data_IF_309482937774
#
_entry.id   IF_309482937774
#
_cell.length_a   1.000
_cell.length_b   1.000
_cell.length_c   1.000
_cell.angle_alpha   90.00
_cell.angle_beta   90.00
_cell.angle_gamma   90.00
#
_symmetry.space_group_name_H-M   'P 1'
#
loop_
_entity.id
_entity.type
_entity.pdbx_description
1 polymer ?
#
# COMPACT_ATOMS: atom_id res chain seq x y z
N UNK A 1 -11.53 13.21 7.64
CA UNK A 1 -10.09 13.73 7.07
C UNK A 1 -10.22 13.56 5.53
N UNK A 2 -9.98 14.28 4.99
CA UNK A 2 -10.26 14.12 2.83
C UNK A 2 -9.10 13.18 3.03
N UNK A 3 -7.65 13.35 3.23
CA UNK A 3 -6.50 12.52 3.42
C UNK A 3 -5.41 12.48 4.32
N UNK A 4 -4.54 11.92 4.35
CA UNK A 4 -3.51 11.96 5.63
C UNK A 4 -2.07 12.71 5.01
N UNK A 5 -1.59 13.46 5.14
CA UNK A 5 0.23 14.14 4.79
C UNK A 5 1.03 12.69 4.86
N UNK A 6 1.32 12.36 3.62
CA UNK A 6 2.44 11.31 3.63
C UNK A 6 2.21 10.07 3.00
N UNK A 7 1.07 10.30 2.45
CA UNK A 7 -0.09 9.45 1.43
C UNK A 7 0.80 9.56 0.08
N UNK A 8 1.43 10.86 -0.53
CA UNK A 8 1.61 11.23 -1.84
C UNK A 8 3.34 10.52 -1.33
N UNK A 9 4.01 10.89 -0.48
CA UNK A 9 5.24 10.49 -0.52
C UNK A 9 5.45 9.00 -0.32
N UNK A 10 4.72 8.45 0.49
CA UNK A 10 4.68 6.54 0.43
C UNK A 10 4.53 6.49 -1.07
N UNK A 11 2.95 7.14 -2.03
CA UNK A 11 2.91 6.53 -3.31
C UNK A 11 4.33 6.24 -3.71
N UNK A 12 4.63 7.94 -3.94
CA UNK A 12 6.24 8.08 -4.97
C UNK A 12 7.43 7.05 -4.34
N UNK A 13 7.26 6.63 -3.31
CA UNK A 13 8.62 5.17 -2.63
C UNK A 13 8.40 4.01 -3.22
N UNK A 14 6.93 3.74 -3.04
CA UNK A 14 6.55 2.66 -3.64
C UNK A 14 6.99 2.06 -5.23
N UNK A 15 5.85 3.44 -6.11
CA UNK A 15 6.26 3.65 -7.47
C UNK A 15 7.44 3.40 -7.99
N UNK A 16 8.37 4.25 -7.02
CA UNK A 16 9.92 4.22 -7.54
C UNK A 16 10.82 2.74 -7.26
N UNK A 17 10.31 2.15 -6.02
CA UNK A 17 10.73 1.13 -5.54
C UNK A 17 10.59 -0.35 -6.49
N UNK A 18 9.08 -0.49 -6.69
CA UNK A 18 8.42 -1.20 -7.67
C UNK A 18 8.90 -1.12 -9.44
N UNK A 19 9.35 0.10 -9.68
CA UNK A 19 10.11 0.44 -11.12
C UNK A 19 11.35 -0.47 -11.15
N UNK A 20 11.96 -0.17 -10.30
CA UNK A 20 13.58 -0.72 -9.55
C UNK A 20 13.56 -2.35 -9.97
N UNK A 21 12.74 -2.89 -8.95
CA UNK A 21 12.31 -4.16 -9.17
C UNK A 21 11.82 -4.75 -10.51
N UNK A 22 10.33 -3.96 -11.05
CA UNK A 22 10.42 -4.55 -12.54
C UNK A 22 11.66 -4.35 -13.41
N UNK A 23 12.75 -3.44 -13.38
CA UNK A 23 13.93 -3.09 -14.23
C UNK A 23 14.73 -4.13 -14.07
N UNK A 24 15.41 -4.85 -12.91
CA UNK A 24 15.76 -5.76 -12.24
C UNK A 24 15.50 -6.89 -12.69
N UNK A 25 14.02 -7.76 -12.91
CA UNK A 25 13.71 -8.57 -13.28
C UNK A 25 13.48 -8.65 -14.84
N UNK A 26 13.73 -7.60 -15.53
CA UNK A 26 13.61 -7.68 -16.95
C UNK A 26 14.81 -8.30 -17.79
N UNK A 27 15.60 -7.96 -16.74
CA UNK A 27 17.58 -8.76 -17.36
C UNK A 27 17.67 -10.04 -17.29
N UNK A 28 16.41 -10.75 -16.78
CA UNK A 28 16.70 -12.12 -16.16
C UNK A 28 15.74 -13.10 -16.95
N UNK A 29 17.09 -14.39 -18.04
CA UNK A 29 15.86 -14.61 -19.24
C UNK A 29 15.13 -16.06 -18.74
N UNK A 30 15.13 -16.18 -17.82
CA UNK A 30 14.55 -17.52 -16.73
C UNK A 30 13.17 -17.23 -16.22
N UNK A 31 11.70 -17.98 -16.43
CA UNK A 31 10.77 -17.92 -15.91
C UNK A 31 10.99 -17.43 -14.15
N UNK A 32 9.95 -16.24 -13.81
CA UNK A 32 10.44 -16.11 -12.43
C UNK A 32 9.29 -15.14 -11.60
N UNK A 33 8.84 -15.32 -10.93
CA UNK A 33 7.84 -14.22 -10.36
C UNK A 33 8.48 -13.42 -8.90
N UNK A 34 7.91 -12.32 -9.19
CA UNK A 34 8.28 -11.62 -7.92
C UNK A 34 7.21 -11.16 -7.20
N UNK A 35 7.14 -10.84 -6.03
CA UNK A 35 5.85 -10.76 -4.96
C UNK A 35 6.49 -9.56 -4.35
N UNK A 36 5.57 -8.29 -4.68
CA UNK A 36 5.79 -6.88 -3.59
C UNK A 36 4.89 -6.54 -2.66
N UNK A 37 5.38 -7.08 -1.09
CA UNK A 37 4.07 -6.45 -0.23
C UNK A 37 4.39 -5.74 -0.23
N UNK A 38 2.98 -4.87 0.19
CA UNK A 38 2.95 -3.15 0.47
C UNK A 38 1.74 -2.74 1.46
N UNK A 39 2.82 -2.65 2.55
CA UNK A 39 1.50 -1.52 4.12
C UNK A 39 0.43 -0.70 3.31
N UNK A 40 -0.42 -0.83 3.72
CA UNK A 40 -1.97 -0.50 3.99
C UNK A 40 -2.82 -0.92 4.70
N UNK A 41 -2.53 -1.69 5.40
CA UNK A 41 -3.79 -2.92 6.51
C UNK A 41 -4.66 -2.82 5.91
N UNK A 42 -6.32 -2.64 5.86
CA UNK A 42 -7.71 -3.01 5.36
C UNK A 42 -7.71 -2.35 4.35
N UNK A 43 -7.00 -1.46 3.56
CA UNK A 43 -7.32 -0.38 2.72
C UNK A 43 -5.90 -0.23 1.61
N UNK A 44 -6.19 -0.57 0.00
CA UNK A 44 -5.27 -0.93 -0.87
C UNK A 44 -4.83 -0.06 -1.61
N UNK A 45 -4.95 1.46 -0.99
CA UNK A 45 -4.70 2.74 -1.68
C UNK A 45 -3.19 2.78 -1.98
N UNK A 46 -2.25 2.48 -1.21
CA UNK A 46 -0.97 2.37 -1.44
C UNK A 46 -0.33 1.09 -2.49
N UNK A 47 -0.85 0.51 -2.54
CA UNK A 47 -0.76 -0.77 -3.40
C UNK A 47 -1.16 -0.53 -4.82
N UNK A 48 -2.59 -0.25 -5.03
CA UNK A 48 -3.36 0.55 -6.06
C UNK A 48 -2.67 1.71 -6.33
N UNK A 49 -1.87 2.50 -6.10
CA UNK A 49 -0.87 3.66 -6.39
C UNK A 49 -0.11 2.75 -7.56
N UNK A 50 0.35 1.51 -7.07
CA UNK A 50 1.41 0.77 -8.12
C UNK A 50 0.63 0.98 -9.87
N UNK A 51 -0.38 1.34 -9.77
CA UNK A 51 -0.88 1.48 -11.22
C UNK A 51 -0.40 2.82 -12.28
N UNK A 52 -0.29 3.45 -11.76
CA UNK A 52 0.62 4.61 -12.55
C UNK A 52 2.21 4.09 -12.91
N UNK A 53 2.57 3.31 -12.89
CA UNK A 53 3.75 2.68 -13.93
C UNK A 53 2.97 1.75 -15.34
N UNK A 54 2.02 1.29 -15.22
CA UNK A 54 1.51 0.99 -16.35
C UNK A 54 0.92 2.15 -17.46
N UNK A 55 0.82 3.47 -16.77
CA UNK A 55 0.32 5.01 -17.58
C UNK A 55 1.64 5.29 -18.24
N UNK A 56 2.80 4.73 -17.76
CA UNK A 56 4.35 5.36 -18.44
C UNK A 56 5.11 4.13 -19.30
N UNK A 57 3.73 3.70 -20.10
CA UNK A 57 4.16 2.87 -20.44
C UNK A 57 4.84 1.35 -20.14
N UNK A 58 4.80 1.00 -19.05
CA UNK A 58 5.75 0.09 -17.89
C UNK A 58 4.28 -1.57 -18.47
N UNK A 59 4.74 -2.48 -18.48
CA UNK A 59 3.76 -3.88 -18.62
C UNK A 59 3.04 -4.19 -17.07
N UNK A 60 4.63 -3.90 -16.12
CA UNK A 60 4.01 -4.55 -14.47
C UNK A 60 4.11 -2.87 -13.58
N UNK A 61 3.37 -3.63 -12.65
CA UNK A 61 3.16 -4.70 -11.99
C UNK A 61 2.00 -5.41 -13.18
N UNK A 62 2.37 -6.29 -13.57
CA UNK A 62 1.00 -7.55 -14.24
C UNK A 62 -0.52 -7.69 -13.33
N UNK A 63 0.17 -7.85 -12.28
CA UNK A 63 -1.15 -8.35 -11.12
C UNK A 63 -1.29 -7.10 -9.78
N UNK A 64 -2.29 -6.74 -9.65
CA UNK A 64 -2.10 -5.81 -8.59
C UNK A 64 -3.46 -7.03 -7.13
N UNK A 65 -3.02 -6.94 -6.12
CA UNK A 65 -4.11 -7.62 -5.49
C UNK A 65 -4.26 -6.85 -3.73
N UNK A 66 -5.43 -6.16 -3.83
CA UNK A 66 -6.04 -5.11 -2.89
C UNK A 66 -6.83 -6.29 -1.27
N UNK A 67 -6.90 -5.67 -0.64
CA UNK A 67 -7.46 -6.09 0.60
C UNK A 67 -9.52 -6.53 0.20
N UNK A 68 -9.61 -5.19 -0.33
CA UNK A 68 -10.90 -5.14 -0.83
C UNK A 68 -11.48 -6.22 -1.53
N UNK A 69 -10.55 -7.12 -2.03
CA UNK A 69 -11.43 -7.72 -3.27
C UNK A 69 -10.54 -9.33 -2.67
N UNK A 70 -11.61 -10.08 -2.37
CA UNK A 70 -11.09 -11.72 -1.43
C UNK A 70 -10.75 -11.95 -2.62
N UNK A 71 -9.65 -13.04 -2.98
CA UNK A 71 -9.65 -13.98 -3.90
C UNK A 71 -9.25 -15.40 -3.39
N UNK A 72 -9.11 -16.71 -4.40
CA UNK A 72 -8.51 -17.93 -3.57
C UNK A 72 -7.04 -18.15 -4.07
N UNK A 73 -6.62 -19.52 -3.45
CA UNK A 73 -5.40 -19.52 -4.15
C UNK A 73 -5.40 -20.18 -5.46
N UNK A 74 -6.08 -20.96 -5.60
CA UNK A 74 -6.66 -21.42 -7.18
C UNK A 74 -6.47 -20.30 -8.38
N UNK A 75 -7.63 -19.06 -7.90
CA UNK A 75 -7.25 -18.30 -8.89
C UNK A 75 -6.13 -17.23 -8.86
N UNK A 76 -5.56 -17.03 -7.80
CA UNK A 76 -4.05 -16.21 -7.76
C UNK A 76 -2.97 -17.39 -8.82
N UNK A 77 -2.84 -18.76 -8.46
CA UNK A 77 -2.32 -19.58 -9.20
C UNK A 77 -2.49 -19.48 -10.85
N UNK A 78 -4.23 -19.43 -11.14
CA UNK A 78 -4.47 -19.10 -12.49
C UNK A 78 -3.76 -17.69 -12.64
N UNK A 79 -4.11 -16.97 -12.22
CA UNK A 79 -3.33 -15.39 -12.47
C UNK A 79 -2.39 -15.46 -13.43
N UNK A 80 -1.36 -15.89 -11.97
CA UNK A 80 0.03 -15.89 -12.59
C UNK A 80 0.22 -16.78 -13.60
N UNK A 81 -0.43 -17.96 -14.43
CA UNK A 81 -0.15 -18.76 -15.66
C UNK A 81 0.00 -17.88 -16.44
N UNK A 82 -1.48 -17.39 -16.31
CA UNK A 82 -2.00 -16.32 -17.30
C UNK A 82 -1.20 -15.37 -17.61
N UNK A 83 -0.02 -14.93 -16.93
CA UNK A 83 1.04 -13.78 -17.10
C UNK A 83 1.70 -14.28 -17.93
N UNK A 84 2.30 -15.52 -17.48
CA UNK A 84 3.60 -15.99 -17.53
C UNK A 84 3.71 -16.76 -19.26
N UNK A 85 2.31 -16.98 -19.93
CA UNK A 85 2.26 -17.03 -20.94
C UNK A 85 2.93 -16.54 -21.69
N UNK A 86 2.76 -14.70 -21.14
CA UNK A 86 3.40 -13.87 -21.87
C UNK A 86 4.35 -12.87 -21.52
N UNK A 87 4.49 -13.33 -20.38
CA UNK A 87 5.95 -12.57 -19.46
C UNK A 87 6.77 -13.70 -18.95
N UNK A 88 7.81 -13.62 -19.47
CA UNK A 88 9.17 -14.43 -18.81
C UNK A 88 9.23 -14.27 -17.08
N UNK A 89 9.04 -12.68 -16.79
CA UNK A 89 9.20 -12.66 -15.59
C UNK A 89 7.98 -11.20 -15.15
N UNK A 90 7.02 -12.25 -14.60
CA UNK A 90 5.66 -11.84 -13.47
C UNK A 90 5.88 -10.63 -12.35
N UNK A 91 5.96 -9.66 -12.21
CA UNK A 91 5.73 -8.67 -11.33
C UNK A 91 4.38 -8.83 -10.11
N UNK A 92 3.79 -8.77 -9.19
CA UNK A 92 2.88 -8.68 -8.56
C UNK A 92 3.11 -7.73 -7.28
N UNK A 93 1.90 -6.89 -7.11
CA UNK A 93 1.66 -5.68 -5.63
C UNK A 93 0.75 -6.36 -5.48
N UNK A 94 1.08 -6.70 -4.11
CA UNK A 94 0.13 -7.10 -3.21
C UNK A 94 -0.11 -6.37 -1.93
N UNK A 95 -0.96 -6.23 -1.03
CA UNK A 95 -1.19 -5.17 0.10
C UNK A 95 -1.09 -6.60 1.41
N UNK A 96 -0.42 -6.28 2.04
CA UNK A 96 -0.50 -6.59 3.62
C UNK A 96 -1.63 -7.08 4.16
N UNK A 97 -2.67 -6.49 3.81
CA UNK A 97 -4.16 -7.03 4.52
C UNK A 97 -4.74 -7.91 3.44
N UNK A 98 -4.26 -8.28 2.49
CA UNK A 98 -4.85 -9.84 1.98
C UNK A 98 -4.80 -11.05 2.60
N UNK A 99 -6.37 -11.26 2.24
CA UNK A 99 -6.81 -12.36 2.89
C UNK A 99 -7.46 -13.57 1.92
N UNK A 100 -6.40 -14.51 2.14
CA UNK A 100 -7.28 -15.71 0.96
C UNK A 100 -8.23 -16.40 1.33
N UNK A 101 -9.05 -16.69 0.86
CA UNK A 101 -10.52 -17.36 0.73
C UNK A 101 -10.06 -18.67 1.57
N UNK A 102 -10.78 -19.21 2.69
CA UNK A 102 -10.58 -20.25 3.55
C UNK A 102 -9.56 -19.92 4.37
N UNK A 103 -8.57 -19.12 4.78
CA UNK A 103 -7.72 -19.29 5.57
C UNK A 103 -7.75 -18.05 6.72
N UNK A 104 -9.27 -17.57 6.77
CA UNK A 104 -9.64 -16.45 7.61
C UNK A 104 -9.37 -16.93 9.11
N UNK A 105 -9.31 -17.58 8.92
CA UNK A 105 -9.30 -18.50 10.73
C UNK A 105 -8.18 -19.08 11.28
N UNK A 106 -6.89 -18.60 10.65
CA UNK A 106 -5.73 -18.43 11.56
C UNK A 106 -5.10 -17.56 12.35
N UNK A 107 -4.87 -18.24 13.54
CA UNK A 107 -4.93 -17.05 14.34
C UNK A 107 -3.42 -15.91 14.41
N UNK A 108 -3.89 -14.63 14.29
CA UNK A 108 -2.70 -13.78 14.38
C UNK A 108 -2.75 -13.22 15.76
N UNK A 109 -1.05 -12.44 15.61
CA UNK A 109 -0.37 -12.12 16.58
C UNK A 109 -1.28 -10.51 16.63
N UNK A 110 -1.39 -9.80 18.15
CA UNK A 110 -2.44 -9.13 18.16
C UNK A 110 -1.28 -7.90 18.73
N UNK A 111 -1.12 -6.55 18.51
CA UNK A 111 -0.30 -6.31 19.25
C UNK A 111 -0.86 -5.41 21.22
N UNK A 112 -0.22 -4.34 21.86
CA UNK A 112 -1.23 -4.02 23.04
C UNK A 112 -2.21 -3.12 22.94
N UNK A 113 -2.48 -2.75 21.46
CA UNK A 113 -3.62 -1.56 21.02
C UNK A 113 -4.83 -2.88 20.75
N UNK A 114 -4.56 -3.86 20.35
CA UNK A 114 -5.77 -5.10 19.86
C UNK A 114 -5.52 -5.14 18.15
N UNK A 115 -4.68 -4.11 17.81
CA UNK A 115 -4.37 -4.40 16.31
C UNK A 115 -3.46 -5.92 15.65
N UNK A 116 -4.37 -6.24 15.06
CA UNK A 116 -3.78 -7.36 14.29
C UNK A 116 -2.56 -6.93 13.65
N UNK A 117 -1.46 -7.68 13.56
CA UNK A 117 -0.21 -8.03 12.74
C UNK A 117 -0.69 -8.29 11.33
N UNK A 118 -0.38 -7.36 10.61
CA UNK A 118 -0.52 -7.87 8.91
C UNK A 118 0.77 -7.79 8.07
N UNK A 119 1.45 -9.11 8.28
CA UNK A 119 2.33 -9.40 7.55
C UNK A 119 2.37 -10.59 7.23
N UNK A 120 3.56 -10.90 6.22
CA UNK A 120 3.82 -12.11 5.33
C UNK A 120 2.61 -12.83 4.87
N UNK A 121 1.80 -11.96 3.83
CA UNK A 121 1.42 -12.70 2.89
C UNK A 121 2.17 -12.28 2.07
N UNK A 122 3.33 -11.72 1.65
CA UNK A 122 4.21 -12.39 0.25
C UNK A 122 4.71 -13.46 0.24
N UNK A 123 5.05 -14.17 1.23
CA UNK A 123 5.92 -15.34 1.93
C UNK A 123 4.83 -16.21 1.39
N UNK A 124 3.93 -16.41 2.30
CA UNK A 124 2.45 -17.28 1.69
C UNK A 124 2.59 -17.75 0.43
N UNK A 125 2.21 -16.39 -0.65
CA UNK A 125 2.02 -16.65 -1.63
C UNK A 125 3.50 -16.76 -2.52
N UNK A 126 4.52 -16.38 -2.15
CA UNK A 126 5.91 -17.04 -2.32
C UNK A 126 5.39 -18.79 -2.18
N UNK A 127 5.49 -19.25 -0.88
CA UNK A 127 5.70 -20.60 -0.99
C UNK A 127 4.51 -21.27 -1.84
N UNK A 128 3.27 -20.57 -1.91
CA UNK A 128 1.99 -21.56 -3.26
C UNK A 128 2.53 -21.31 -4.45
N UNK A 129 3.30 -19.80 -4.97
CA UNK A 129 3.64 -20.10 -6.17
C UNK A 129 5.26 -21.59 -6.40
N UNK A 130 6.08 -21.54 -5.41
CA UNK A 130 6.75 -22.27 -5.25
C UNK A 130 6.06 -23.97 -5.47
N UNK A 131 5.33 -24.39 -4.62
CA UNK A 131 4.57 -25.72 -5.01
C UNK A 131 4.12 -26.05 -5.93
N UNK A 132 3.56 -24.77 -6.11
CA UNK A 132 2.32 -25.16 -7.46
C UNK A 132 2.42 -25.18 -8.94
N UNK A 133 3.94 -24.08 -8.83
CA UNK A 133 4.25 -23.74 -10.32
C UNK A 133 5.50 -24.33 -10.76
N UNK A 134 6.41 -24.27 -9.63
CA UNK A 134 7.92 -24.43 -9.76
C UNK A 134 9.08 -23.82 -10.77
N UNK A 135 8.31 -22.50 -10.71
CA UNK A 135 9.82 -21.59 -11.47
C UNK A 135 10.20 -21.02 -10.01
N UNK A 136 11.16 -19.86 -10.53
CA UNK A 136 12.29 -18.68 -9.49
C UNK A 136 11.15 -17.78 -8.74
N UNK A 137 11.36 -17.91 -7.59
CA UNK A 137 9.46 -17.17 -6.53
C UNK A 137 10.86 -16.35 -5.45
N UNK A 138 10.52 -14.60 -5.69
CA UNK A 138 10.48 -14.31 -4.91
C UNK A 138 9.08 -13.63 -3.98
N UNK A 139 9.66 -12.95 -2.63
CA UNK A 139 8.87 -11.96 -2.21
C UNK A 139 9.70 -11.05 -1.35
N UNK A 140 9.47 -9.67 -1.36
CA UNK A 140 9.74 -8.60 -1.11
C UNK A 140 9.08 -7.77 -0.03
N UNK A 141 9.06 -7.81 1.09
CA UNK A 141 8.38 -6.88 1.69
C UNK A 141 8.82 -5.34 1.83
N UNK A 142 8.15 -4.18 1.44
CA UNK A 142 8.52 -3.17 1.63
C UNK A 142 8.49 -2.39 3.00
N UNK A 143 7.43 -2.92 3.97
CA UNK A 143 7.60 -2.77 5.38
C UNK A 143 7.69 -1.24 5.90
N UNK A 144 8.90 -1.35 6.29
CA UNK A 144 8.93 0.22 7.52
C UNK A 144 9.49 1.09 6.36
N UNK A 145 10.11 0.69 5.39
CA UNK A 145 10.89 1.51 4.72
C UNK A 145 9.89 2.26 3.89
N UNK A 146 8.75 2.01 3.02
CA UNK A 146 7.96 2.54 2.64
C UNK A 146 7.14 3.70 3.00
N UNK A 147 7.18 3.99 4.75
CA UNK A 147 6.61 5.18 5.39
C UNK A 147 7.83 5.75 6.13
N UNK A 148 9.11 5.94 6.31
CA UNK A 148 10.07 6.31 6.43
C UNK A 148 11.46 7.39 5.78
N UNK A 149 11.21 6.63 4.24
CA UNK A 149 11.94 7.09 3.48
C UNK A 149 11.99 8.63 2.87
N UNK A 150 12.92 9.30 3.30
CA UNK A 150 12.67 10.98 3.18
C UNK A 150 12.93 11.50 1.49
N UNK A 151 14.21 10.40 1.21
CA UNK A 151 14.40 11.18 -0.07
C UNK A 151 13.95 11.14 -1.30
N UNK A 152 12.64 10.82 -1.16
CA UNK A 152 11.93 11.25 -2.83
C UNK A 152 10.13 11.94 -2.03
N UNK A 153 10.27 12.34 -0.61
CA UNK A 153 9.53 12.92 -0.18
C UNK A 153 8.35 13.79 -0.94
N UNK A 154 7.05 13.94 -1.04
CA UNK A 154 6.46 15.10 -1.88
C UNK A 154 6.31 16.59 -0.75
N UNK A 155 6.83 17.48 -1.69
CA UNK A 155 6.42 18.86 -1.34
C UNK A 155 5.46 19.03 -0.78
N UNK A 156 4.15 18.97 -1.24
CA UNK A 156 2.82 19.02 -0.33
C UNK A 156 2.43 17.89 0.84
N UNK A 157 3.24 16.80 0.92
CA UNK A 157 2.74 16.34 2.19
C UNK A 157 3.93 17.14 3.83
N UNK A 158 5.13 17.52 2.77
CA UNK A 158 5.63 18.37 4.38
C UNK A 158 5.03 19.65 4.66
N UNK A 159 4.53 20.21 3.58
CA UNK A 159 4.07 21.72 4.05
C UNK A 159 2.71 21.06 4.82
N UNK A 160 1.85 20.38 4.36
CA UNK A 160 0.74 20.04 4.69
C UNK A 160 0.79 19.31 6.22
N UNK A 161 1.37 18.68 6.39
CA UNK A 161 2.32 17.94 8.16
C UNK A 161 2.45 19.63 8.84
N UNK A 162 3.59 20.60 8.25
CA UNK A 162 3.95 21.39 9.68
C UNK A 162 2.03 22.24 9.57
N UNK A 163 1.57 22.26 8.49
CA UNK A 163 0.04 23.39 8.72
C UNK A 163 -0.72 22.44 9.28
N UNK A 164 -1.07 21.32 9.29
CA UNK A 164 -1.98 20.78 10.57
C UNK A 164 -1.27 20.34 11.60
N UNK A 165 -0.20 20.60 11.90
CA UNK A 165 0.53 20.21 13.23
C UNK A 165 0.36 21.65 13.87
N UNK A 166 0.64 22.35 13.12
CA UNK A 166 0.64 23.73 13.78
C UNK A 166 -0.94 24.20 14.20
N UNK A 167 -1.72 23.77 13.43
CA UNK A 167 -3.31 23.93 13.64
C UNK A 167 -3.31 23.21 15.20
N UNK A 168 -3.33 22.10 15.08
CA UNK A 168 -3.24 21.32 16.55
C UNK A 168 -2.87 22.31 17.52
N UNK A 169 -1.45 22.39 17.81
CA UNK A 169 -1.25 23.29 18.57
C UNK A 169 -1.31 24.72 19.19
N UNK A 170 -1.89 25.28 18.03
CA UNK A 170 -2.99 26.45 17.92
C UNK A 170 -4.55 25.99 18.39
N UNK A 171 -5.16 24.82 18.18
CA UNK A 171 -6.50 24.94 19.12
C UNK A 171 -5.86 24.53 20.44
N UNK A 172 -4.90 23.71 20.92
CA UNK A 172 -4.83 23.05 21.96
C UNK A 172 -4.58 24.46 23.30
N UNK A 173 -3.95 25.31 22.86
CA UNK A 173 -3.79 26.73 23.18
C UNK A 173 -4.78 27.58 23.24
N UNK A 174 -5.87 27.87 22.39
CA UNK A 174 -7.14 27.97 22.24
C UNK A 174 -7.84 27.41 23.63
N UNK A 175 -7.39 26.36 24.28
CA UNK A 175 -8.18 26.04 25.30
C UNK A 175 -9.33 24.55 24.70
N UNK A 176 -9.33 24.46 23.01
CA UNK A 176 -9.94 23.01 22.69
C UNK A 176 -9.37 21.80 23.43
N UNK A 177 -10.10 20.81 23.02
CA UNK A 177 -9.66 19.76 23.64
C UNK A 177 -10.90 18.43 22.98
N UNK A 178 -10.11 17.11 22.98
CA UNK A 178 -11.10 16.60 22.03
C UNK A 178 -11.18 16.64 20.46
N UNK A 179 -10.09 17.17 20.15
CA UNK A 179 -10.14 17.48 18.97
C UNK A 179 -8.78 16.84 17.65
N UNK A 180 -9.71 16.44 16.60
CA UNK A 180 -8.98 16.44 15.45
C UNK A 180 -8.69 17.43 14.49
N UNK A 181 -7.53 17.56 14.06
CA UNK A 181 -6.90 18.36 12.75
C UNK A 181 -7.58 17.51 11.64
N UNK A 182 -7.95 18.12 10.79
CA UNK A 182 -8.13 17.28 9.38
C UNK A 182 -8.07 18.12 8.15
N UNK A 183 -8.30 18.00 6.97
CA UNK A 183 -8.16 18.59 5.54
C UNK A 183 -9.79 18.55 5.39
N UNK A 184 -10.00 19.40 4.83
CA UNK A 184 -11.14 19.64 3.40
C UNK A 184 -10.41 19.95 2.34
N UNK A 185 -11.15 19.39 1.07
CA UNK A 185 -10.55 19.69 -0.10
C UNK A 185 -11.53 20.90 -0.27
N UNK A 186 -10.77 22.13 -1.18
CA UNK A 186 -11.97 23.00 -1.65
C UNK A 186 -11.80 22.49 -3.08
N UNK A 187 -10.69 22.44 -4.14
CA UNK A 187 -10.54 22.54 -5.07
C UNK A 187 -9.18 21.13 -5.73
N UNK A 188 -9.67 20.76 -6.77
CA UNK A 188 -8.29 19.52 -7.32
C UNK A 188 -7.80 20.79 -8.47
N UNK A 189 -8.02 21.57 -8.61
CA UNK A 189 -7.33 22.58 -9.96
C UNK A 189 -7.79 23.88 -10.22
N UNK A 190 -6.85 24.40 -9.00
CA UNK A 190 -6.02 24.02 -8.78
C UNK A 190 -5.90 23.36 -7.44
N UNK A 191 -4.60 22.55 -7.16
CA UNK A 191 -5.25 21.94 -5.45
C UNK A 191 -5.17 22.64 -4.57
N UNK A 192 -6.07 22.77 -3.82
CA UNK A 192 -5.98 23.76 -2.86
C UNK A 192 -7.31 22.96 -1.30
N UNK A 193 -6.68 22.85 -0.43
CA UNK A 193 -6.76 22.24 1.05
C UNK A 193 -7.10 23.51 2.27
N UNK A 194 -7.80 22.69 3.18
CA UNK A 194 -8.10 24.07 4.18
C UNK A 194 -8.01 23.18 5.69
N UNK A 195 -7.40 23.38 6.86
CA UNK A 195 -7.22 22.44 8.02
C UNK A 195 -9.11 22.99 8.95
N UNK A 196 -9.70 22.04 9.21
CA UNK A 196 -10.76 22.52 10.11
C UNK A 196 -10.84 21.07 11.24
N UNK A 197 -11.57 20.82 12.07
CA UNK A 197 -11.43 20.08 12.96
C UNK A 197 -13.08 19.24 13.27
N UNK A 198 -12.34 18.36 13.56
CA UNK A 198 -13.95 17.38 13.89
C UNK A 198 -13.66 16.54 15.47
N UNK A 199 -14.83 16.42 16.16
CA UNK A 199 -14.42 15.54 17.17
C UNK A 199 -13.88 13.99 17.01
N UNK A 200 -12.60 14.30 18.24
CA UNK A 200 -12.15 12.54 17.94
C UNK A 200 -12.77 11.45 17.70
N UNK A 201 -13.40 11.45 18.17
CA UNK A 201 -14.71 10.34 18.58
C UNK A 201 -15.36 9.89 17.10
N UNK A 202 -15.82 11.14 16.40
CA UNK A 202 -16.37 10.75 15.41
C UNK A 202 -15.55 10.35 14.32
N UNK A 203 -13.68 10.53 14.42
CA UNK A 203 -13.34 10.17 13.27
C UNK A 203 -12.36 8.88 13.89
N UNK A 204 -12.38 8.21 14.96
CA UNK A 204 -11.39 7.29 15.44
C UNK A 204 -12.07 6.13 14.77
N UNK A 205 -11.16 5.00 14.46
CA UNK A 205 -11.76 3.63 13.95
C UNK A 205 -12.60 3.45 12.98
N UNK A 206 -12.82 4.71 11.83
CA UNK A 206 -13.39 4.80 10.87
C UNK A 206 -12.47 4.53 9.35
N UNK A 207 -12.51 3.36 8.51
CA UNK A 207 -12.08 3.32 7.50
C UNK A 207 -12.34 3.89 6.14
N UNK A 208 -11.42 4.63 5.38
CA UNK A 208 -11.74 4.75 4.08
C UNK A 208 -11.34 4.21 2.91
N UNK A 209 -12.41 3.81 2.13
CA UNK A 209 -11.92 2.60 1.17
C UNK A 209 -11.88 3.69 -0.14
#
# INVERSE_FOLDING_TARGET
>A
TEHTPGFGSAAKYVAATVQEIIRDSSVYSIESVTIVEIMGRHAGWLTASTCVLRANDEIAPHLIYLPENNFTAEKFLEDIRNQMAKHKAVIIAVSEGVKLKGEENKPRVVDNFGHEYLSGIGKTLEQLVKENIGCKVRSIELNVMQRCSSHICSKTDIDEAEEIGSAGVKAALAGETGKMMIFKRISDVPYVVTVDSVDAHDAANKEKF
#
